data_IF_663020913588
#
_entry.id   IF_663020913588
#
_cell.length_a   1.000
_cell.length_b   1.000
_cell.length_c   1.000
_cell.angle_alpha   90.00
_cell.angle_beta   90.00
_cell.angle_gamma   90.00
#
_symmetry.space_group_name_H-M   'P 1'
#
loop_
_entity.id
_entity.type
_entity.pdbx_description
1 polymer ?
#
# COMPACT_ATOMS: atom_id res chain seq x y z
N UNK A 1 -19.62 15.41 28.55
CA UNK A 1 -18.23 14.59 28.10
C UNK A 1 -18.63 13.87 27.00
N UNK A 2 -18.81 12.63 26.83
CA UNK A 2 -19.28 11.78 25.70
C UNK A 2 -20.14 12.54 25.28
N UNK A 3 -21.53 13.31 25.75
CA UNK A 3 -22.47 13.75 25.22
C UNK A 3 -22.03 15.55 23.84
N UNK A 4 -21.05 15.51 24.32
CA UNK A 4 -20.07 16.45 23.41
C UNK A 4 -19.12 15.73 21.99
N UNK A 5 -19.08 14.39 22.60
CA UNK A 5 -18.41 13.80 21.69
C UNK A 5 -19.05 13.35 20.38
N UNK A 6 -20.57 12.59 21.04
CA UNK A 6 -22.27 11.81 20.42
C UNK A 6 -22.69 12.87 19.61
N UNK A 7 -22.47 14.03 20.40
CA UNK A 7 -23.57 15.47 19.59
C UNK A 7 -22.27 15.79 18.10
N UNK A 8 -21.42 16.08 18.47
CA UNK A 8 -20.43 15.91 17.24
C UNK A 8 -20.27 14.78 15.99
N UNK A 9 -20.01 13.99 16.90
CA UNK A 9 -20.25 12.45 15.59
C UNK A 9 -21.22 12.34 14.71
N UNK A 10 -22.70 13.06 15.23
CA UNK A 10 -23.96 12.64 14.71
C UNK A 10 -24.37 13.37 13.65
N UNK A 11 -23.85 14.71 14.48
CA UNK A 11 -24.20 15.86 13.33
C UNK A 11 -23.14 16.06 12.08
N UNK A 12 -22.00 16.09 12.82
CA UNK A 12 -20.86 15.74 11.42
C UNK A 12 -20.95 14.62 10.81
N UNK A 13 -21.85 13.10 11.05
CA UNK A 13 -22.53 12.53 9.62
C UNK A 13 -23.07 12.61 8.74
N UNK A 14 -24.12 14.16 9.30
CA UNK A 14 -24.54 14.92 8.15
C UNK A 14 -24.11 15.48 7.40
N UNK A 15 -22.95 16.18 7.50
CA UNK A 15 -22.14 16.40 6.78
C UNK A 15 -21.82 15.72 5.41
N UNK A 16 -21.84 14.79 4.98
CA UNK A 16 -22.55 14.18 3.79
C UNK A 16 -23.25 13.83 3.14
N UNK A 17 -24.53 13.88 4.37
CA UNK A 17 -25.92 14.16 3.26
C UNK A 17 -26.19 15.84 2.83
N UNK A 18 -25.51 16.91 3.34
CA UNK A 18 -25.18 18.17 2.76
C UNK A 18 -25.35 18.19 1.51
N UNK A 19 -23.79 17.72 1.11
CA UNK A 19 -23.14 17.87 -0.06
C UNK A 19 -23.84 16.28 -1.36
N UNK A 20 -24.27 15.97 -0.88
CA UNK A 20 -24.74 15.05 -1.83
C UNK A 20 -26.30 15.02 -2.29
N UNK A 21 -27.02 15.15 -1.24
CA UNK A 21 -28.67 15.77 -1.23
C UNK A 21 -28.79 17.36 -1.93
N UNK A 22 -27.53 18.38 -1.70
CA UNK A 22 -28.12 19.72 -2.13
C UNK A 22 -28.48 19.73 -2.92
N UNK A 23 -28.39 18.86 -4.37
CA UNK A 23 -28.20 19.14 -6.13
C UNK A 23 -29.42 18.25 -6.72
N UNK A 24 -30.30 17.64 -5.76
CA UNK A 24 -31.34 16.81 -6.56
C UNK A 24 -30.84 15.08 -6.47
N UNK A 25 -29.47 15.05 -6.87
CA UNK A 25 -29.28 13.68 -7.32
C UNK A 25 -29.53 12.38 -6.15
N UNK A 26 -29.65 11.68 -6.82
CA UNK A 26 -29.58 10.01 -6.01
C UNK A 26 -28.31 9.14 -6.83
N UNK A 27 -27.31 9.45 -5.87
CA UNK A 27 -26.21 8.42 -6.24
C UNK A 27 -24.83 9.27 -5.43
N UNK A 28 -23.74 7.93 -5.82
CA UNK A 28 -22.40 8.94 -5.84
C UNK A 28 -21.75 9.59 -6.85
N UNK A 29 -21.66 10.75 -6.23
CA UNK A 29 -21.18 11.66 -7.38
C UNK A 29 -19.38 12.12 -7.10
N UNK A 30 -18.73 12.70 -7.74
CA UNK A 30 -17.57 13.43 -7.35
C UNK A 30 -18.13 14.54 -6.59
N UNK A 31 -17.39 14.88 -5.41
CA UNK A 31 -17.04 16.23 -4.54
C UNK A 31 -16.31 17.04 -5.50
N UNK A 32 -16.82 18.33 -5.20
CA UNK A 32 -15.68 19.58 -5.87
C UNK A 32 -14.83 20.04 -4.91
N UNK A 33 -13.84 20.82 -5.03
CA UNK A 33 -12.92 21.09 -3.99
C UNK A 33 -13.91 22.35 -2.69
N UNK A 34 -14.47 23.06 -3.25
CA UNK A 34 -15.28 23.74 -2.79
C UNK A 34 -16.14 23.13 -1.72
N UNK A 35 -16.84 21.70 -2.44
CA UNK A 35 -17.54 20.96 -1.46
C UNK A 35 -16.58 20.19 -0.23
N UNK A 36 -15.26 19.88 -0.96
CA UNK A 36 -14.62 19.39 0.45
C UNK A 36 -14.43 20.46 1.28
N UNK A 37 -13.88 21.94 1.10
CA UNK A 37 -13.65 22.98 1.91
C UNK A 37 -14.61 23.01 2.71
N UNK A 38 -15.99 23.58 2.45
CA UNK A 38 -17.42 23.54 3.20
C UNK A 38 -17.43 22.26 3.99
N UNK A 39 -17.10 21.34 3.73
CA UNK A 39 -17.53 20.01 4.54
C UNK A 39 -16.30 20.45 5.94
N UNK A 40 -15.11 20.67 5.59
CA UNK A 40 -14.65 20.76 6.61
C UNK A 40 -14.77 21.80 7.60
N UNK A 41 -14.69 23.28 6.92
CA UNK A 41 -15.35 24.49 7.32
C UNK A 41 -16.39 24.43 8.75
N UNK A 42 -17.45 23.56 8.47
CA UNK A 42 -18.55 22.71 8.75
C UNK A 42 -18.45 22.26 10.06
N UNK A 43 -17.48 21.05 9.86
CA UNK A 43 -16.84 20.14 11.22
C UNK A 43 -15.95 21.13 11.75
N UNK A 44 -15.20 21.94 11.91
CA UNK A 44 -14.16 22.78 12.24
C UNK A 44 -15.42 23.56 13.41
N UNK A 45 -16.53 24.43 12.88
CA UNK A 45 -17.34 25.37 13.39
C UNK A 45 -18.37 23.97 14.53
N UNK A 46 -18.97 23.03 13.84
CA UNK A 46 -19.53 22.18 14.96
C UNK A 46 -19.01 21.79 16.02
N UNK A 47 -17.65 21.61 16.01
CA UNK A 47 -16.67 21.37 17.06
C UNK A 47 -16.37 22.65 18.13
N UNK A 48 -16.55 24.16 17.49
CA UNK A 48 -16.32 24.83 18.19
C UNK A 48 -18.13 24.75 18.94
N UNK A 49 -18.97 24.44 18.26
CA UNK A 49 -20.46 24.65 19.00
C UNK A 49 -20.62 23.35 20.34
N UNK A 50 -19.55 22.66 20.06
CA UNK A 50 -20.15 21.72 20.59
C UNK A 50 -18.95 21.84 21.98
N UNK A 51 -18.18 22.63 21.69
CA UNK A 51 -17.33 22.87 22.45
C UNK A 51 -17.87 24.09 23.56
N UNK A 52 -18.73 25.26 23.39
CA UNK A 52 -19.46 25.83 24.03
C UNK A 52 -20.27 25.55 24.69
N UNK A 53 -21.42 24.98 23.98
CA UNK A 53 -22.59 24.32 24.35
C UNK A 53 -22.29 23.09 25.76
N UNK A 54 -20.95 22.08 25.48
CA UNK A 54 -20.66 21.03 26.74
C UNK A 54 -19.85 21.84 27.55
N UNK A 55 -19.49 22.83 27.48
CA UNK A 55 -17.88 23.39 28.20
C UNK A 55 -17.13 22.35 28.37
N UNK A 56 -16.53 21.53 26.89
CA UNK A 56 -15.38 20.82 26.76
C UNK A 56 -14.40 21.53 26.38
N UNK A 57 -13.39 21.00 27.08
CA UNK A 57 -11.73 21.64 26.54
C UNK A 57 -10.84 20.19 25.71
N UNK A 58 -9.60 20.62 25.27
CA UNK A 58 -9.37 19.56 24.65
C UNK A 58 -8.50 18.49 25.69
N UNK A 59 -8.10 18.75 26.99
CA UNK A 59 -7.11 18.12 27.65
C UNK A 59 -8.47 16.95 28.18
N UNK A 60 -9.33 17.32 28.41
CA UNK A 60 -11.04 16.68 28.83
C UNK A 60 -10.92 15.66 27.90
N UNK A 61 -11.02 15.93 26.73
CA UNK A 61 -11.39 15.25 25.23
C UNK A 61 -9.94 14.06 25.11
N UNK A 62 -8.81 14.63 25.75
CA UNK A 62 -8.11 13.27 25.50
C UNK A 62 -8.26 12.61 26.43
N UNK A 63 -8.75 12.98 27.60
CA UNK A 63 -9.08 11.99 28.54
C UNK A 63 -10.03 10.73 28.33
N UNK A 64 -10.76 11.11 27.74
CA UNK A 64 -11.88 10.18 27.13
C UNK A 64 -11.46 9.25 26.23
N UNK A 65 -10.53 9.85 25.17
CA UNK A 65 -9.61 9.17 23.99
C UNK A 65 -8.95 7.97 24.52
N UNK A 66 -7.85 8.68 26.27
CA UNK A 66 -7.58 8.11 26.64
C UNK A 66 -8.05 6.30 27.56
N UNK A 67 -9.24 6.83 27.92
CA UNK A 67 -10.24 6.06 28.65
C UNK A 67 -10.48 4.80 27.77
N UNK A 68 -11.09 5.36 26.80
CA UNK A 68 -11.78 4.75 25.57
C UNK A 68 -10.63 3.72 24.93
N UNK A 69 -9.53 4.12 24.61
CA UNK A 69 -8.35 3.54 24.30
C UNK A 69 -7.80 1.80 24.92
N UNK A 70 -7.91 2.58 26.34
CA UNK A 70 -8.00 1.48 27.37
C UNK A 70 -9.05 0.01 27.52
N UNK A 71 -10.60 0.55 27.39
CA UNK A 71 -11.42 -0.18 26.66
C UNK A 71 -11.22 -0.80 26.02
N UNK A 72 -11.00 -0.23 24.60
CA UNK A 72 -10.46 -1.10 23.33
C UNK A 72 -9.33 -2.16 23.52
N UNK A 73 -8.38 -1.85 24.85
CA UNK A 73 -7.27 -2.78 24.84
C UNK A 73 -7.75 -4.12 25.30
N UNK A 74 -8.86 -3.90 26.46
CA UNK A 74 -9.22 -4.92 27.19
C UNK A 74 -10.18 -5.69 26.36
N UNK A 75 -11.02 -5.11 24.88
CA UNK A 75 -12.17 -6.22 24.29
C UNK A 75 -11.20 -7.06 23.10
N UNK A 76 -9.98 -5.96 22.57
CA UNK A 76 -8.98 -6.35 22.00
C UNK A 76 -8.26 -7.74 22.87
N UNK A 77 -8.03 -7.97 23.95
CA UNK A 77 -7.16 -8.96 25.10
C UNK A 77 -8.28 -10.10 24.85
N UNK A 78 -9.51 -9.54 25.01
CA UNK A 78 -11.03 -10.86 25.31
C UNK A 78 -11.22 -11.39 23.86
N UNK A 79 -10.85 -10.84 22.92
CA UNK A 79 -10.87 -11.00 21.42
C UNK A 79 -12.44 -10.71 21.29
N UNK A 80 -12.76 -10.09 21.33
CA UNK A 80 -14.29 -9.78 21.06
C UNK A 80 -14.49 -8.71 19.85
N UNK A 81 -14.27 -9.17 18.93
CA UNK A 81 -14.11 -8.03 17.63
C UNK A 81 -15.15 -7.00 17.38
N UNK A 82 -16.63 -7.51 17.50
CA UNK A 82 -17.13 -6.75 16.91
C UNK A 82 -17.61 -5.34 18.38
N UNK A 83 -17.14 -5.60 19.69
CA UNK A 83 -16.58 -4.50 20.38
C UNK A 83 -15.56 -3.53 20.22
N UNK A 84 -14.61 -4.31 19.88
CA UNK A 84 -12.81 -3.83 19.48
C UNK A 84 -13.51 -2.74 18.24
N UNK A 85 -14.47 -3.10 17.47
CA UNK A 85 -14.70 -2.27 16.16
C UNK A 85 -15.57 -1.30 16.82
N UNK A 86 -16.50 -1.59 17.60
CA UNK A 86 -17.18 -0.25 17.91
C UNK A 86 -16.65 1.28 18.58
N UNK A 87 -15.96 0.65 19.32
CA UNK A 87 -15.00 1.40 20.31
C UNK A 87 -13.81 2.38 19.31
N UNK A 88 -12.90 1.20 18.28
CA UNK A 88 -12.56 1.96 17.30
C UNK A 88 -12.92 2.62 16.61
N UNK A 89 -14.61 2.79 15.96
CA UNK A 89 -14.97 3.77 15.24
C UNK A 89 -15.09 5.29 16.23
N UNK A 90 -15.57 4.75 17.47
CA UNK A 90 -15.81 5.91 18.36
C UNK A 90 -14.66 6.91 19.04
N UNK A 91 -13.68 6.17 19.10
CA UNK A 91 -12.38 6.54 19.00
C UNK A 91 -11.88 7.79 18.41
N UNK A 92 -12.07 6.70 17.17
CA UNK A 92 -11.85 8.07 15.52
C UNK A 92 -12.82 9.31 15.77
N UNK A 93 -14.25 9.14 15.76
CA UNK A 93 -14.68 10.69 16.04
C UNK A 93 -14.44 11.42 17.06
N UNK A 94 -13.94 11.16 18.58
CA UNK A 94 -13.03 11.59 19.40
C UNK A 94 -11.92 11.77 18.97
N UNK A 95 -11.22 11.76 18.34
CA UNK A 95 -10.01 12.02 17.32
C UNK A 95 -10.21 12.94 17.16
N UNK A 96 -11.25 12.88 15.84
CA UNK A 96 -11.65 13.71 14.77
C UNK A 96 -12.17 14.86 15.47
N UNK A 97 -12.79 15.09 16.62
CA UNK A 97 -13.34 16.20 17.67
C UNK A 97 -12.24 16.97 18.02
N UNK A 98 -11.22 16.15 18.78
CA UNK A 98 -10.15 16.37 19.29
C UNK A 98 -9.23 17.09 18.52
N UNK A 99 -8.87 17.50 16.98
CA UNK A 99 -8.41 17.76 16.05
C UNK A 99 -8.84 19.33 15.88
N UNK A 100 -10.40 19.10 15.89
CA UNK A 100 -10.81 20.44 15.13
C UNK A 100 -10.70 21.73 16.57
N UNK A 101 -10.92 20.80 17.98
CA UNK A 101 -10.90 21.95 18.90
C UNK A 101 -9.75 22.99 19.26
N UNK A 102 -8.09 22.15 18.85
CA UNK A 102 -6.83 22.47 19.11
C UNK A 102 -6.33 23.36 17.65
N UNK A 103 -6.54 22.63 16.30
CA UNK A 103 -5.95 22.44 15.29
C UNK A 103 -4.66 22.01 15.35
N UNK A 104 -4.96 20.74 15.92
CA UNK A 104 -3.37 19.71 15.87
C UNK A 104 -3.22 18.88 15.05
N UNK A 105 -2.13 18.20 14.59
CA UNK A 105 -1.84 17.30 13.37
C UNK A 105 -2.64 16.02 14.06
N UNK A 106 -2.71 14.78 13.46
CA UNK A 106 -2.82 13.75 13.79
C UNK A 106 -1.42 13.05 14.91
N UNK A 107 -0.79 13.41 14.25
CA UNK A 107 0.55 12.95 15.18
C UNK A 107 0.99 13.20 16.60
N UNK A 108 1.01 14.83 16.87
CA UNK A 108 0.64 15.15 18.30
C UNK A 108 -0.39 14.67 18.70
N UNK A 109 -1.43 14.39 17.94
CA UNK A 109 -2.75 13.93 19.28
C UNK A 109 -2.19 12.37 19.76
N UNK A 110 -1.61 11.29 18.93
CA UNK A 110 -1.11 10.66 18.99
C UNK A 110 -0.41 10.57 20.18
N UNK A 111 0.91 11.38 20.02
CA UNK A 111 1.92 11.92 21.57
C UNK A 111 1.37 11.85 22.53
N UNK A 112 0.09 13.57 22.46
CA UNK A 112 -0.67 13.34 23.59
C UNK A 112 -1.60 12.69 24.47
N UNK A 113 -1.99 11.47 23.81
CA UNK A 113 -3.06 10.57 24.31
C UNK A 113 -1.62 9.45 24.58
N UNK A 114 -0.23 9.39 24.01
CA UNK A 114 0.62 8.32 24.69
C UNK A 114 0.42 6.86 24.47
N UNK A 115 1.14 5.92 25.04
CA UNK A 115 0.82 4.43 25.42
C UNK A 115 -0.41 4.25 26.75
N UNK A 116 -1.50 3.88 26.52
CA UNK A 116 -2.74 3.78 27.80
C UNK A 116 -2.99 1.96 27.14
N UNK A 117 -2.22 1.21 26.50
CA UNK A 117 -2.45 0.14 26.36
C UNK A 117 -0.64 -0.62 26.60
N UNK A 118 -0.93 -1.83 26.91
CA UNK A 118 0.32 -3.05 27.10
C UNK A 118 1.20 -2.61 26.15
N UNK A 119 1.27 -1.79 24.83
CA UNK A 119 1.54 -2.03 23.25
C UNK A 119 2.80 -1.19 23.60
N UNK A 120 4.10 -1.55 22.77
CA UNK A 120 5.23 -0.54 22.90
C UNK A 120 5.18 0.67 22.01
N UNK A 121 4.34 1.02 21.39
CA UNK A 121 3.33 2.04 20.18
C UNK A 121 2.66 2.90 20.85
N UNK A 122 2.41 4.24 21.03
CA UNK A 122 1.63 5.06 21.24
C UNK A 122 0.46 4.59 20.64
N UNK A 123 -1.13 4.00 21.74
CA UNK A 123 -2.25 3.50 21.32
C UNK A 123 -2.94 4.10 20.14
N UNK A 124 -3.09 5.25 19.91
CA UNK A 124 -3.67 5.42 18.46
C UNK A 124 -2.52 4.75 17.68
N UNK A 125 -1.72 4.96 17.52
CA UNK A 125 -1.05 4.13 16.35
C UNK A 125 -1.13 2.64 16.25
N UNK A 126 -1.43 1.77 17.42
CA UNK A 126 -2.16 1.01 17.13
C UNK A 126 -3.61 0.11 16.46
N UNK A 127 -4.45 1.59 16.91
CA UNK A 127 -5.40 1.84 16.97
C UNK A 127 -6.10 1.92 15.70
N UNK A 128 -5.64 3.10 14.81
CA UNK A 128 -5.20 3.80 13.96
C UNK A 128 -4.12 3.77 12.95
N UNK A 129 -3.61 2.34 12.62
CA UNK A 129 -2.39 2.29 11.53
C UNK A 129 -1.75 3.21 11.32
N UNK A 130 -0.94 3.69 11.41
CA UNK A 130 -0.26 4.31 9.85
C UNK A 130 0.28 3.51 9.46
N UNK A 131 -0.44 3.14 8.21
CA UNK A 131 -0.57 2.11 7.42
C UNK A 131 0.56 2.13 6.38
N UNK A 132 0.90 3.71 5.84
CA UNK A 132 2.59 3.48 5.00
C UNK A 132 3.47 3.36 5.79
N UNK A 133 3.45 3.66 7.42
CA UNK A 133 4.94 3.13 8.14
C UNK A 133 4.90 1.59 8.14
N UNK A 134 3.88 0.92 8.82
CA UNK A 134 3.72 -0.69 8.75
C UNK A 134 3.91 -1.08 7.93
N UNK A 135 3.22 -0.67 6.00
CA UNK A 135 3.52 -1.29 5.23
C UNK A 135 4.81 -1.49 4.52
N UNK A 136 5.07 0.16 4.72
CA UNK A 136 7.07 0.29 4.32
C UNK A 136 7.51 -0.49 5.60
N UNK A 137 7.72 -0.63 6.38
CA UNK A 137 8.70 -1.81 7.46
C UNK A 137 8.20 -3.11 6.82
N UNK A 138 7.50 -3.10 6.57
CA UNK A 138 6.50 -4.94 5.38
C UNK A 138 6.99 -5.25 4.79
N UNK A 139 7.25 -4.31 3.38
CA UNK A 139 7.87 -4.00 2.05
C UNK A 139 9.26 -3.96 2.36
N UNK A 140 10.12 -3.19 3.27
CA UNK A 140 10.92 -3.67 3.16
C UNK A 140 11.33 -4.82 3.97
N UNK A 141 10.72 -5.85 5.12
CA UNK A 141 11.24 -6.92 5.50
C UNK A 141 11.28 -8.17 4.51
N UNK A 142 10.13 -7.57 3.49
CA UNK A 142 10.12 -8.63 2.56
C UNK A 142 11.01 -8.66 1.38
N UNK A 143 11.56 -7.42 1.18
CA UNK A 143 12.74 -7.22 -0.43
C UNK A 143 13.91 -7.72 0.78
N UNK A 144 14.16 -7.73 1.87
CA UNK A 144 15.36 -8.12 2.57
C UNK A 144 15.39 -9.24 2.96
N UNK A 145 14.38 -10.27 2.78
CA UNK A 145 13.97 -11.78 2.74
C UNK A 145 14.77 -12.02 1.63
N UNK A 146 14.48 -11.81 0.49
CA UNK A 146 15.55 -12.33 -0.78
C UNK A 146 17.31 -13.06 -0.56
N UNK A 147 17.16 -11.99 0.57
CA UNK A 147 18.95 -12.61 0.94
C UNK A 147 19.45 -13.48 1.89
N UNK A 148 18.22 -14.10 2.27
CA UNK A 148 18.34 -14.92 3.31
C UNK A 148 18.62 -16.63 2.93
N UNK A 149 19.19 -17.06 3.10
CA UNK A 149 19.85 -18.80 2.87
C UNK A 149 18.87 -19.86 2.46
N UNK A 150 17.48 -19.25 3.27
CA UNK A 150 16.07 -20.32 2.88
C UNK A 150 15.30 -19.77 1.86
N UNK A 151 15.24 -18.50 1.47
CA UNK A 151 14.40 -17.85 0.50
C UNK A 151 14.51 -18.77 -0.66
N UNK A 152 13.30 -18.65 -1.18
CA UNK A 152 12.45 -19.68 -2.33
C UNK A 152 13.17 -19.06 -4.04
N UNK A 153 13.24 -17.56 -4.03
CA UNK A 153 14.16 -17.20 -4.81
C UNK A 153 15.57 -16.09 -3.85
N UNK A 154 16.43 -16.41 -4.50
CA UNK A 154 17.44 -15.64 -3.70
C UNK A 154 18.03 -14.61 -4.36
N UNK A 155 17.78 -13.25 -3.75
CA UNK A 155 18.70 -11.76 -4.72
C UNK A 155 19.32 -11.22 -3.30
N UNK A 156 20.54 -10.38 -3.53
CA UNK A 156 21.74 -9.98 -2.72
C UNK A 156 21.13 -8.44 -1.88
N UNK A 157 19.99 -8.50 -2.56
CA UNK A 157 19.21 -6.96 -1.75
C UNK A 157 19.31 -6.54 -0.35
N UNK A 158 20.00 -5.60 0.01
CA UNK A 158 19.94 -5.01 1.34
C UNK A 158 19.12 -4.35 1.88
N UNK A 159 18.94 -3.98 3.18
CA UNK A 159 17.96 -2.78 3.64
C UNK A 159 18.11 -1.66 2.88
N UNK A 160 19.62 -0.62 2.98
CA UNK A 160 19.60 0.40 1.87
C UNK A 160 18.93 0.56 0.47
N UNK A 161 19.15 -0.59 -0.37
CA UNK A 161 18.69 -0.68 -1.66
C UNK A 161 17.18 -1.15 -1.30
N UNK A 162 16.26 -1.35 -0.54
CA UNK A 162 15.35 -1.77 -0.27
C UNK A 162 14.49 0.04 0.46
N UNK A 163 14.94 0.53 1.07
CA UNK A 163 15.04 1.22 1.75
C UNK A 163 14.77 2.72 0.48
N UNK A 164 15.91 2.85 -0.59
CA UNK A 164 15.66 3.58 -1.52
C UNK A 164 14.56 3.32 -2.48
N UNK A 165 14.50 1.91 -2.72
CA UNK A 165 13.48 1.64 -3.50
C UNK A 165 12.04 1.93 -2.62
N UNK A 166 11.90 2.23 -1.32
CA UNK A 166 10.78 2.70 -1.23
C UNK A 166 10.64 3.82 -0.90
N UNK A 167 11.67 4.75 -0.78
CA UNK A 167 11.56 5.99 -0.87
C UNK A 167 11.25 6.94 -2.02
N UNK A 168 11.32 5.77 -3.76
CA UNK A 168 11.14 6.32 -4.51
C UNK A 168 9.72 5.76 -5.08
N UNK A 169 8.90 4.85 -4.27
CA UNK A 169 7.57 4.68 -4.22
C UNK A 169 6.83 5.65 -3.41
N UNK A 170 7.63 6.17 -2.25
CA UNK A 170 6.69 6.92 -1.93
C UNK A 170 6.75 8.40 -2.45
N UNK A 171 7.68 8.81 -2.91
CA UNK A 171 8.41 10.32 -3.69
C UNK A 171 7.16 10.53 -5.00
N UNK A 172 7.40 9.22 -5.72
CA UNK A 172 5.98 9.26 -7.19
C UNK A 172 4.15 8.95 -6.55
N UNK A 173 3.71 8.75 -5.23
CA UNK A 173 2.65 8.50 -4.47
C UNK A 173 2.30 7.33 -5.16
N UNK A 174 2.71 5.92 -5.10
CA UNK A 174 2.70 4.77 -5.90
C UNK A 174 2.64 3.76 -4.63
N UNK A 175 1.65 4.25 -4.33
CA UNK A 175 1.27 3.59 -2.72
C UNK A 175 0.55 2.39 -2.63
N UNK A 176 -0.23 1.97 -3.97
CA UNK A 176 -1.11 0.84 -4.85
C UNK A 176 0.19 -0.42 -4.24
N UNK A 177 1.70 -0.12 -4.29
CA UNK A 177 2.27 -0.95 -4.44
C UNK A 177 2.20 -1.63 -2.96
N UNK A 178 2.15 -0.83 -1.53
CA UNK A 178 2.27 -1.25 -0.50
C UNK A 178 0.16 -2.00 -0.24
N UNK A 179 -0.67 -1.61 -0.67
CA UNK A 179 -1.44 -1.89 -0.88
C UNK A 179 -2.06 -3.37 -1.21
N UNK A 180 -1.21 -3.52 -2.46
CA UNK A 180 -1.54 -5.03 -3.06
C UNK A 180 -0.54 -6.05 -2.54
N UNK A 181 0.50 -5.59 -1.48
CA UNK A 181 1.26 -6.56 -0.66
C UNK A 181 0.56 -6.90 0.61
N UNK A 182 -0.06 -5.97 0.87
CA UNK A 182 -1.05 -6.32 2.51
C UNK A 182 -2.00 -7.12 2.10
N UNK A 183 -2.78 -6.94 0.73
CA UNK A 183 -3.98 -7.69 0.54
C UNK A 183 -3.60 -8.95 0.21
N UNK A 184 -2.72 -8.70 -0.53
CA UNK A 184 -2.08 -10.33 -0.72
C UNK A 184 -1.86 -11.74 0.23
N UNK A 185 -0.93 -10.79 1.42
CA UNK A 185 -0.75 -11.05 2.49
C UNK A 185 -1.73 -11.91 3.12
N UNK A 186 -3.24 -10.58 3.76
CA UNK A 186 -4.02 -11.03 4.65
C UNK A 186 -4.41 -12.11 3.57
N UNK A 187 -4.91 -12.06 2.30
CA UNK A 187 -5.69 -13.04 1.97
C UNK A 187 -4.79 -14.53 1.56
N UNK A 188 -3.85 -14.59 1.39
CA UNK A 188 -2.50 -15.86 1.24
C UNK A 188 -2.62 -16.85 3.01
N UNK A 189 -3.14 -15.73 3.89
CA UNK A 189 -3.46 -16.80 5.36
C UNK A 189 -4.55 -16.73 5.91
N UNK A 190 -5.92 -16.10 4.73
CA UNK A 190 -7.35 -16.53 4.84
C UNK A 190 -7.62 -17.36 4.74
N UNK A 191 -8.87 -18.34 6.01
CA UNK A 191 -9.87 -19.59 5.67
C UNK A 191 -10.33 -19.07 4.98
N UNK A 192 -10.63 -18.06 4.14
CA UNK A 192 -11.97 -18.04 3.35
C UNK A 192 -11.81 -19.25 2.09
N UNK A 193 -12.81 -19.69 2.01
CA UNK A 193 -13.05 -20.28 0.52
C UNK A 193 -12.93 -19.91 -0.85
N UNK A 194 -12.88 -17.98 -0.73
CA UNK A 194 -12.92 -17.42 -1.56
C UNK A 194 -11.47 -16.66 -1.84
N UNK A 195 -10.58 -17.37 -1.06
CA UNK A 195 -9.22 -16.83 -0.81
C UNK A 195 -8.22 -16.94 -1.98
N UNK A 196 -8.58 -18.32 -3.24
CA UNK A 196 -7.47 -18.38 -4.32
C UNK A 196 -8.15 -17.19 -5.33
N UNK A 197 -9.07 -16.39 -5.31
CA UNK A 197 -10.03 -15.84 -6.22
C UNK A 197 -9.61 -14.51 -6.01
N UNK A 198 -9.37 -14.01 -4.36
CA UNK A 198 -8.82 -12.51 -4.12
C UNK A 198 -7.11 -12.91 -4.42
N UNK A 199 -6.32 -13.73 -4.13
CA UNK A 199 -5.15 -13.67 -4.79
C UNK A 199 -4.53 -13.48 -6.07
N UNK A 200 -4.90 -14.08 -7.12
CA UNK A 200 -5.56 -13.80 -8.37
C UNK A 200 -5.84 -12.48 -8.44
N UNK A 201 -6.28 -11.68 -8.41
CA UNK A 201 -6.93 -10.00 -8.17
C UNK A 201 -5.43 -9.66 -7.96
N UNK A 202 -5.15 -9.54 -6.75
CA UNK A 202 -4.29 -9.11 -6.17
C UNK A 202 -2.66 -9.30 -7.05
N UNK A 203 -2.29 -10.30 -7.53
CA UNK A 203 -0.81 -10.60 -8.42
C UNK A 203 -1.32 -9.45 -10.16
N UNK A 204 -2.61 -9.60 -10.27
CA UNK A 204 -2.92 -8.98 -11.59
C UNK A 204 -2.51 -7.40 -10.85
N UNK A 205 -3.65 -6.87 -9.80
CA UNK A 205 -3.27 -6.08 -8.92
C UNK A 205 -1.69 -5.13 -9.04
N UNK A 206 -0.84 -6.40 -8.80
CA UNK A 206 0.49 -6.04 -8.24
C UNK A 206 1.48 -5.94 -9.57
N UNK A 207 0.81 -6.86 -10.92
CA UNK A 207 1.82 -6.66 -11.93
C UNK A 207 1.38 -5.52 -12.92
N UNK A 208 0.07 -4.62 -12.21
CA UNK A 208 -0.10 -3.55 -12.77
C UNK A 208 0.92 -2.40 -11.80
N UNK A 209 0.96 -2.82 -10.79
CA UNK A 209 1.77 -1.35 -9.78
C UNK A 209 3.20 -2.03 -10.52
N UNK A 210 3.53 -2.69 -10.55
CA UNK A 210 4.64 -3.29 -11.12
C UNK A 210 5.25 -2.36 -12.42
N UNK A 211 3.99 -2.56 -13.09
CA UNK A 211 4.05 -1.46 -14.94
C UNK A 211 4.07 0.29 -14.05
N UNK A 212 3.44 0.81 -13.46
CA UNK A 212 3.57 1.72 -12.41
C UNK A 212 4.42 2.15 -12.43
N UNK A 213 5.40 1.50 -11.68
CA UNK A 213 6.83 1.49 -11.37
C UNK A 213 7.92 1.42 -12.17
N UNK A 214 8.07 0.73 -13.34
CA UNK A 214 8.72 1.04 -13.87
C UNK A 214 8.97 1.86 -15.22
N UNK A 215 7.12 2.40 -15.18
CA UNK A 215 6.86 3.23 -16.30
C UNK A 215 7.28 4.85 -15.54
N UNK A 216 7.07 5.33 -13.97
CA UNK A 216 8.08 6.11 -13.30
C UNK A 216 9.55 6.08 -13.69
N UNK A 217 10.54 5.52 -13.70
CA UNK A 217 11.32 5.04 -13.37
C UNK A 217 11.78 5.35 -15.05
N UNK A 218 11.31 5.55 -16.39
CA UNK A 218 11.48 6.15 -17.36
C UNK A 218 11.11 6.81 -17.83
N UNK A 219 10.13 7.65 -17.15
CA UNK A 219 9.34 9.02 -17.55
C UNK A 219 10.51 10.22 -16.75
N UNK A 220 10.63 11.47 -17.50
CA UNK A 220 11.90 11.98 -17.37
C UNK A 220 12.85 11.89 -17.78
N UNK A 221 13.15 10.20 -18.03
CA UNK A 221 14.48 9.62 -18.39
C UNK A 221 14.45 9.41 -20.26
N UNK A 222 13.50 9.23 -20.61
CA UNK A 222 12.90 8.73 -21.63
C UNK A 222 12.15 9.47 -22.74
N UNK A 223 12.54 10.18 -23.84
CA UNK A 223 11.52 10.71 -24.60
C UNK A 223 9.91 10.11 -24.37
N UNK A 224 10.35 8.64 -25.04
CA UNK A 224 8.92 8.07 -25.23
C UNK A 224 9.04 6.78 -25.01
N UNK A 225 8.71 6.76 -23.62
CA UNK A 225 8.27 5.27 -22.65
C UNK A 225 7.54 4.42 -23.23
N UNK A 226 7.70 3.09 -23.12
CA UNK A 226 7.12 2.35 -24.62
C UNK A 226 5.88 2.15 -23.59
N UNK A 227 4.53 1.32 -23.77
CA UNK A 227 3.51 0.95 -23.29
C UNK A 227 3.34 -0.54 -22.37
N UNK A 228 3.61 -1.49 -23.26
CA UNK A 228 3.77 -2.29 -22.73
C UNK A 228 4.78 -2.64 -21.37
N UNK A 229 5.00 -3.79 -20.56
CA UNK A 229 5.63 -3.90 -19.37
C UNK A 229 7.63 -4.48 -20.54
N UNK A 230 7.12 -5.30 -20.78
CA UNK A 230 8.38 -5.82 -21.54
C UNK A 230 8.73 -5.09 -22.29
N UNK A 231 8.20 -4.32 -22.70
CA UNK A 231 9.22 -2.95 -24.11
C UNK A 231 9.57 -1.88 -22.91
N UNK A 232 8.87 -1.63 -22.09
CA UNK A 232 9.40 -0.73 -20.75
C UNK A 232 10.69 -1.42 -20.26
N UNK A 233 11.06 -2.77 -19.94
CA UNK A 233 11.79 -3.41 -19.57
C UNK A 233 13.07 -3.37 -20.13
N UNK A 234 13.12 -3.21 -21.59
CA UNK A 234 13.93 -3.23 -22.62
C UNK A 234 14.47 -1.83 -22.86
N UNK A 235 13.88 -0.97 -22.39
CA UNK A 235 14.21 0.54 -22.05
C UNK A 235 14.84 0.76 -21.10
N UNK A 236 14.86 -0.27 -20.27
CA UNK A 236 15.58 0.12 -18.82
C UNK A 236 17.16 -0.92 -18.78
N UNK A 237 16.93 -1.98 -19.75
CA UNK A 237 18.14 -3.10 -19.83
C UNK A 237 18.46 -2.87 -21.76
N UNK A 238 19.41 -2.38 -21.62
CA UNK A 238 19.93 -2.10 -22.84
C UNK A 238 20.44 -3.25 -23.41
N UNK A 239 20.83 -3.52 -24.90
CA UNK A 239 21.60 -4.52 -25.91
C UNK A 239 22.80 -4.54 -25.06
N UNK A 240 23.25 -3.61 -24.85
CA UNK A 240 24.67 -3.83 -24.50
C UNK A 240 25.01 -4.56 -22.84
N UNK A 241 23.94 -4.50 -22.41
CA UNK A 241 24.08 -5.60 -21.21
C UNK A 241 23.47 -6.90 -21.24
N UNK A 242 24.40 -7.84 -20.71
CA UNK A 242 23.99 -9.28 -20.85
C UNK A 242 22.23 -9.88 -20.63
N UNK A 243 21.61 -9.13 -19.75
CA UNK A 243 20.09 -8.86 -19.49
C UNK A 243 19.52 -8.46 -21.08
N UNK A 244 20.02 -7.37 -21.75
CA UNK A 244 19.44 -6.38 -22.75
C UNK A 244 19.32 -7.75 -23.93
N UNK A 245 20.41 -8.35 -23.86
CA UNK A 245 20.76 -9.28 -25.05
C UNK A 245 19.98 -10.42 -24.84
N UNK A 246 19.15 -11.12 -23.52
CA UNK A 246 18.35 -11.46 -23.52
C UNK A 246 17.18 -11.49 -23.95
N UNK A 247 16.46 -10.25 -22.99
CA UNK A 247 15.33 -9.83 -23.67
C UNK A 247 14.79 -9.28 -24.70
N UNK A 248 16.02 -9.64 -25.65
CA UNK A 248 15.84 -9.45 -27.84
C UNK A 248 15.54 -10.80 -27.79
N UNK A 249 16.26 -12.00 -27.43
CA UNK A 249 16.02 -13.36 -28.03
C UNK A 249 14.54 -13.65 -27.76
N UNK A 250 14.80 -14.59 -29.02
CA UNK A 250 13.41 -15.00 -29.36
C UNK A 250 12.60 -16.12 -28.15
N UNK A 251 13.48 -16.49 -27.49
CA UNK A 251 12.97 -17.50 -25.88
C UNK A 251 12.28 -16.74 -25.47
N UNK A 252 12.88 -15.49 -25.07
CA UNK A 252 12.21 -15.00 -23.64
C UNK A 252 11.12 -14.25 -24.32
N UNK A 253 10.60 -13.66 -25.32
CA UNK A 253 9.93 -12.81 -25.98
C UNK A 253 8.79 -13.94 -26.03
N UNK A 254 8.51 -15.04 -26.53
CA UNK A 254 7.87 -16.61 -26.19
C UNK A 254 7.44 -16.46 -24.98
N UNK A 255 8.26 -16.58 -23.70
CA UNK A 255 8.03 -17.21 -22.96
C UNK A 255 6.90 -15.82 -21.96
N UNK A 256 7.27 -14.47 -22.31
CA UNK A 256 6.55 -13.43 -22.26
C UNK A 256 4.90 -13.05 -22.72
N UNK A 257 4.92 -13.52 -24.03
CA UNK A 257 3.64 -13.83 -24.51
C UNK A 257 3.36 -14.76 -24.18
N UNK A 258 3.40 -15.87 -23.54
CA UNK A 258 2.26 -17.35 -22.88
C UNK A 258 1.02 -16.90 -21.92
N UNK A 259 1.29 -15.29 -21.47
CA UNK A 259 -0.33 -14.41 -20.97
C UNK A 259 -1.17 -15.71 -19.88
N UNK A 260 -0.68 -15.42 -18.72
CA UNK A 260 -1.50 -16.12 -17.47
C UNK A 260 -1.07 -17.38 -17.40
N UNK A 261 -0.50 -18.40 -18.25
CA UNK A 261 0.05 -19.92 -18.37
C UNK A 261 1.56 -19.70 -17.87
N UNK A 262 1.74 -19.75 -16.70
CA UNK A 262 3.40 -19.01 -16.54
C UNK A 262 4.02 -20.85 -16.50
N UNK A 263 5.04 -20.83 -17.04
CA UNK A 263 6.10 -21.34 -17.44
C UNK A 263 6.96 -21.76 -16.36
N UNK A 264 6.60 -22.46 -15.25
CA UNK A 264 7.51 -22.64 -13.92
C UNK A 264 8.60 -23.19 -14.38
N UNK A 265 8.61 -24.53 -15.30
CA UNK A 265 9.54 -25.57 -15.49
C UNK A 265 10.79 -24.79 -16.44
N UNK A 266 10.26 -24.45 -17.26
CA UNK A 266 11.99 -23.40 -18.19
C UNK A 266 11.74 -22.24 -17.15
N UNK A 267 11.15 -21.83 -16.18
CA UNK A 267 11.78 -20.19 -14.89
C UNK A 267 12.97 -20.63 -13.92
N UNK A 268 12.65 -22.26 -13.98
CA UNK A 268 13.35 -23.08 -12.71
C UNK A 268 15.21 -23.26 -13.37
N UNK A 269 14.54 -23.60 -14.52
CA UNK A 269 16.05 -24.23 -15.29
C UNK A 269 16.69 -22.58 -15.31
N UNK A 270 15.87 -21.48 -15.81
CA UNK A 270 17.15 -20.35 -15.90
C UNK A 270 17.46 -19.87 -14.48
N UNK A 271 16.64 -20.15 -13.49
CA UNK A 271 17.09 -19.79 -11.86
C UNK A 271 18.25 -20.39 -11.86
N UNK A 272 18.56 -21.45 -11.90
CA UNK A 272 20.03 -22.05 -11.85
C UNK A 272 21.26 -21.46 -12.92
N UNK A 273 20.75 -20.48 -13.75
CA UNK A 273 21.82 -20.61 -14.60
C UNK A 273 22.41 -18.95 -14.39
N UNK A 274 23.66 -17.95 -14.87
CA UNK A 274 24.09 -17.08 -14.58
C UNK A 274 23.26 -16.21 -14.31
N UNK A 275 23.28 -15.01 -13.18
CA UNK A 275 22.39 -13.42 -12.99
C UNK A 275 21.87 -12.79 -14.02
N UNK A 276 22.42 -12.93 -15.06
CA UNK A 276 21.51 -12.25 -15.86
C UNK A 276 20.34 -13.01 -16.50
N UNK A 277 20.38 -14.04 -17.09
CA UNK A 277 19.60 -15.04 -17.43
C UNK A 277 18.90 -15.15 -15.74
N UNK A 278 18.64 -15.51 -14.81
CA UNK A 278 17.97 -14.73 -13.63
C UNK A 278 16.91 -14.19 -13.69
N UNK A 279 17.52 -13.22 -14.28
CA UNK A 279 17.11 -11.29 -14.30
C UNK A 279 15.92 -11.46 -15.39
N UNK A 280 16.81 -11.90 -16.25
CA UNK A 280 15.69 -11.40 -17.97
C UNK A 280 14.88 -12.66 -17.50
N UNK A 281 15.03 -14.11 -16.69
CA UNK A 281 13.85 -14.57 -16.61
C UNK A 281 12.64 -14.20 -15.41
N UNK A 282 13.26 -13.08 -14.59
CA UNK A 282 12.16 -12.58 -13.77
C UNK A 282 11.04 -11.96 -14.89
N UNK A 283 12.13 -10.62 -15.65
CA UNK A 283 11.15 -9.80 -16.49
C UNK A 283 10.38 -10.38 -17.45
N UNK A 284 10.57 -11.40 -17.78
CA UNK A 284 9.85 -12.23 -18.88
C UNK A 284 8.65 -12.81 -18.27
N UNK A 285 8.69 -13.52 -17.17
CA UNK A 285 7.31 -13.87 -15.99
C UNK A 285 6.65 -12.54 -15.16
N UNK A 286 7.13 -11.86 -15.40
CA UNK A 286 6.63 -10.18 -14.96
C UNK A 286 5.38 -9.91 -16.54
N UNK A 287 5.97 -9.47 -16.93
CA UNK A 287 5.32 -10.04 -18.19
C UNK A 287 3.89 -10.77 -18.52
N UNK A 288 4.42 -12.05 -18.73
CA UNK A 288 3.45 -13.04 -18.62
C UNK A 288 2.46 -12.82 -17.70
N UNK A 289 2.82 -12.93 -16.26
CA UNK A 289 1.94 -12.49 -15.27
C UNK A 289 1.33 -11.48 -15.59
N UNK A 290 1.71 -10.51 -16.15
CA UNK A 290 0.85 -8.91 -16.25
C UNK A 290 -0.57 -9.17 -17.15
N UNK A 291 0.12 -9.86 -18.49
CA UNK A 291 -0.87 -10.19 -19.82
C UNK A 291 -1.59 -8.96 -20.21
N UNK A 292 -1.87 -8.91 -20.89
CA UNK A 292 -2.65 -7.79 -21.68
C UNK A 292 -4.07 -8.05 -20.93
N UNK A 293 -4.65 -6.30 -21.04
CA UNK A 293 -5.89 -6.05 -20.24
C UNK A 293 -6.98 -7.49 -20.17
N UNK A 294 -6.95 -8.31 -21.05
CA UNK A 294 -8.27 -9.18 -20.64
C UNK A 294 -8.05 -10.76 -21.08
N UNK A 295 -6.77 -10.77 -19.95
CA UNK A 295 -6.26 -12.22 -19.18
C UNK A 295 -6.23 -12.71 -17.64
N UNK A 296 -7.17 -13.37 -17.32
CA UNK A 296 -7.08 -13.91 -16.18
C UNK A 296 -5.67 -15.07 -15.30
N UNK A 297 -5.50 -15.21 -14.58
CA UNK A 297 -4.44 -16.26 -14.19
C UNK A 297 -5.30 -16.95 -14.00
N UNK A 298 -5.14 -18.19 -14.60
CA UNK A 298 -5.68 -19.95 -14.56
C UNK A 298 -5.27 -20.78 -13.25
N UNK A 299 -4.13 -20.47 -12.89
CA UNK A 299 -3.01 -21.19 -11.64
C UNK A 299 -4.24 -21.43 -10.49
N UNK A 300 -4.15 -22.26 -10.13
CA UNK A 300 -5.01 -23.15 -8.80
C UNK A 300 -4.01 -23.41 -7.55
N UNK A 301 -2.98 -23.40 -7.65
CA UNK A 301 -2.01 -23.42 -6.40
C UNK A 301 -2.10 -22.50 -5.81
N UNK A 302 -2.70 -22.50 -4.91
CA UNK A 302 -1.85 -21.13 -3.94
C UNK A 302 -0.35 -20.40 -3.73
N UNK A 303 0.73 -21.94 -3.41
CA UNK A 303 2.50 -21.81 -3.33
C UNK A 303 2.72 -20.74 -4.97
N UNK A 304 2.37 -21.58 -6.24
CA UNK A 304 2.65 -20.68 -7.13
C UNK A 304 2.05 -19.88 -7.74
N UNK A 305 0.65 -19.02 -7.04
CA UNK A 305 0.26 -17.42 -6.76
C UNK A 305 1.53 -16.82 -5.79
N UNK A 306 1.70 -17.04 -4.79
CA UNK A 306 2.44 -16.39 -4.28
C UNK A 306 3.79 -16.48 -4.42
N UNK A 307 4.27 -17.45 -4.92
CA UNK A 307 5.65 -17.23 -6.03
C UNK A 307 5.91 -16.29 -7.26
N UNK A 308 4.12 -16.23 -7.37
CA UNK A 308 4.18 -15.20 -8.92
C UNK A 308 4.55 -13.48 -8.14
N UNK A 309 4.17 -13.49 -7.14
CA UNK A 309 4.15 -12.23 -6.44
C UNK A 309 6.07 -11.97 -5.96
N UNK A 310 6.49 -12.95 -5.73
CA UNK A 310 7.69 -13.07 -5.15
C UNK A 310 8.90 -13.01 -6.81
N UNK A 311 8.04 -12.71 -7.86
CA UNK A 311 8.96 -13.11 -8.90
C UNK A 311 8.81 -11.27 -9.69
N UNK A 312 7.20 -11.10 -9.43
CA UNK A 312 7.47 -9.59 -9.44
C UNK A 312 8.15 -8.49 -8.55
N UNK A 313 8.27 -9.28 -6.96
CA UNK A 313 9.14 -7.84 -6.63
C UNK A 313 10.61 -7.98 -6.86
N UNK A 314 10.92 -9.07 -7.19
CA UNK A 314 12.29 -9.50 -7.43
C UNK A 314 12.81 -8.70 -9.16
N UNK A 315 11.85 -8.66 -9.83
CA UNK A 315 12.14 -8.58 -10.91
C UNK A 315 12.09 -6.56 -10.88
N UNK A 316 11.23 -5.95 -10.90
CA UNK A 316 11.04 -4.84 -9.93
C UNK A 316 12.25 -4.42 -9.07
N UNK A 317 12.41 -4.95 -8.57
CA UNK A 317 13.72 -4.61 -7.23
C UNK A 317 14.97 -4.77 -8.74
N UNK A 318 14.88 -5.16 -9.72
CA UNK A 318 16.22 -5.68 -10.15
C UNK A 318 16.51 -4.06 -10.98
N UNK A 319 15.30 -4.25 -11.73
CA UNK A 319 14.78 -3.49 -12.96
C UNK A 319 14.84 -1.64 -12.23
N UNK A 320 14.76 -1.20 -11.53
CA UNK A 320 15.05 -0.46 -9.71
C UNK A 320 16.53 -0.39 -9.70
N UNK A 321 17.49 -1.11 -9.37
CA UNK A 321 18.45 -1.05 -9.47
C UNK A 321 19.18 -0.67 -10.56
N UNK A 322 19.09 -1.12 -11.83
CA UNK A 322 19.51 -0.71 -12.85
C UNK A 322 18.94 0.53 -13.43
N UNK A 323 18.01 0.91 -12.98
CA UNK A 323 17.57 2.25 -13.51
C UNK A 323 18.20 3.27 -12.39
N UNK A 324 18.35 3.41 -11.21
CA UNK A 324 19.29 4.32 -10.71
C UNK A 324 21.07 3.98 -11.21
N UNK A 325 21.20 2.86 -11.09
CA UNK A 325 22.76 2.85 -11.88
C UNK A 325 22.45 3.51 -13.58
N UNK A 326 21.51 3.90 -14.37
CA UNK A 326 22.09 4.48 -15.38
C UNK A 326 21.06 6.23 -15.43
N UNK A 327 20.62 5.84 -14.57
CA UNK A 327 19.95 7.41 -14.26
C UNK A 327 19.47 7.81 -12.98
N UNK A 328 19.91 9.46 -12.97
CA UNK A 328 19.81 10.29 -11.27
C UNK A 328 18.31 10.31 -11.70
N UNK A 329 17.60 9.19 -10.44
CA UNK A 329 16.42 9.07 -9.85
C UNK A 329 16.13 10.44 -9.50
N UNK A 330 14.99 10.93 -10.39
CA UNK A 330 14.30 12.36 -9.74
C UNK A 330 13.14 12.00 -8.61
N UNK A 331 12.89 12.47 -7.78
CA UNK A 331 12.15 12.20 -6.48
C UNK A 331 12.34 11.95 -4.93
N UNK A 332 13.88 11.32 -5.46
CA UNK A 332 14.63 10.87 -4.25
C UNK A 332 14.75 11.95 -2.84
N UNK A 333 13.89 12.83 -2.45
CA UNK A 333 14.25 13.47 -1.11
C UNK A 333 14.14 12.57 0.14
N UNK A 334 14.76 13.31 0.77
CA UNK A 334 14.99 12.26 2.33
C UNK A 334 13.53 13.35 3.02
N UNK A 335 12.61 12.38 3.25
CA UNK A 335 12.10 12.59 4.17
C UNK A 335 12.73 12.13 5.54
N UNK A 336 13.04 13.00 6.43
CA UNK A 336 13.40 12.95 7.74
C UNK A 336 12.35 12.92 8.75
#
# INVERSE_FOLDING_TARGET
MLDAIVCFAEEDAKNDHYVLMRSGWQGRRQIDEAEHAEMEARSIELAKRCRVRFRVSYPQVLEVIRFLCGRWGDWERIGYQNHKKAYQTFIGKSVSFARYLKDVPPQQLFEDVGRVTGHFKPTLRVIFQDWATEWREDAERLIVSFSRPDAILKAGFNREQANTFLDFVEGHDLYEFYWRWRSLNERAFSGDSRHLAGLKSDIQGMALSVEHLVHAMLVGNVQFPKTQLYEKFKQIWPVATPVGKLLKADEYRKISQLHSAIDFDWFNTKQGGPLSAQIASDLAICQAIRGNAHHQISEQNQLKLERMSLILLRGVMYTFLEAKSRWPIVGLTPTH
#
